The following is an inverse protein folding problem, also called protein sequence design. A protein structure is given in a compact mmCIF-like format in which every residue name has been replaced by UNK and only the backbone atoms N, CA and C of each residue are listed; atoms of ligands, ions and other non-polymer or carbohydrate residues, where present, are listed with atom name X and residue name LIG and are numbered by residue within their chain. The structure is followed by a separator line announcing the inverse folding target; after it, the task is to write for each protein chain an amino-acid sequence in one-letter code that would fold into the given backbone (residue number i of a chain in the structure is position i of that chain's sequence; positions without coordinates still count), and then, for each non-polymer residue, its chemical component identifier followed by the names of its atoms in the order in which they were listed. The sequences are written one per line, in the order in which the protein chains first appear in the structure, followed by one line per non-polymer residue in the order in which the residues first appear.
data_IF_861889297814
#
_entry.id   IF_861889297814
#
_cell.length_a   1.000
_cell.length_b   1.000
_cell.length_c   1.000
_cell.angle_alpha   90.00
_cell.angle_beta   90.00
_cell.angle_gamma   90.00
#
_symmetry.space_group_name_H-M   'P 1'
#
loop_
_entity.id
_entity.type
_entity.pdbx_description
1 polymer ?
#
# COMPACT_ATOMS: atom_id res chain seq x y z
N UNK A 1 -6.98 1.05 -67.32
CA UNK A 1 -6.84 -0.41 -66.30
C UNK A 1 -5.92 -0.34 -64.42
N UNK A 2 -6.28 -0.14 -63.48
CA UNK A 2 -5.84 -0.24 -62.66
C UNK A 2 -5.75 -1.66 -61.99
N UNK A 3 -4.32 -1.97 -61.99
CA UNK A 3 -4.49 -3.59 -62.06
C UNK A 3 -3.67 -3.36 -60.23
N UNK A 4 -4.67 -3.77 -59.24
CA UNK A 4 -4.66 -3.78 -58.04
C UNK A 4 -3.93 -5.00 -57.57
N UNK A 5 -2.56 -4.98 -56.84
CA UNK A 5 -1.81 -6.24 -56.18
C UNK A 5 -2.78 -6.48 -55.47
N UNK A 6 -3.43 -7.22 -55.35
CA UNK A 6 -4.64 -8.46 -53.73
C UNK A 6 -3.11 -8.70 -53.10
N UNK A 7 -2.33 -9.15 -53.31
CA UNK A 7 -1.06 -10.23 -52.68
C UNK A 7 -0.31 -9.11 -51.90
N UNK A 8 0.01 -7.88 -52.03
CA UNK A 8 0.46 -7.06 -51.57
C UNK A 8 -0.49 -6.50 -50.17
N UNK A 9 -1.44 -6.51 -50.43
CA UNK A 9 -2.46 -6.05 -49.74
C UNK A 9 -2.85 -7.33 -48.78
N UNK A 10 -2.88 -8.13 -49.00
CA UNK A 10 -3.06 -9.74 -48.02
C UNK A 10 -1.68 -9.84 -47.11
N UNK A 11 -0.80 -9.37 -47.79
CA UNK A 11 0.84 -9.67 -47.18
C UNK A 11 1.08 -8.15 -46.09
N UNK A 12 0.42 -7.39 -46.54
CA UNK A 12 0.23 -6.22 -45.26
C UNK A 12 -0.23 -5.95 -43.96
N UNK A 13 -1.44 -6.61 -44.23
CA UNK A 13 -2.50 -6.73 -43.41
C UNK A 13 -2.50 -8.15 -42.36
N UNK A 14 -1.77 -8.99 -42.70
CA UNK A 14 -1.30 -10.01 -42.23
C UNK A 14 0.07 -9.48 -41.05
N UNK A 15 0.47 -8.66 -41.71
CA UNK A 15 1.75 -8.17 -40.92
C UNK A 15 1.49 -7.40 -39.72
N UNK A 16 0.39 -6.46 -40.37
CA UNK A 16 -0.29 -5.47 -39.21
C UNK A 16 -1.35 -6.47 -38.21
N UNK A 17 -1.43 -7.17 -38.29
CA UNK A 17 -2.55 -8.43 -37.57
C UNK A 17 -1.54 -9.19 -36.48
N UNK A 18 -0.09 -9.72 -37.47
CA UNK A 18 0.92 -10.07 -36.08
C UNK A 18 1.21 -9.00 -35.50
N UNK A 19 1.41 -7.89 -35.65
CA UNK A 19 1.96 -6.84 -34.88
C UNK A 19 0.89 -6.38 -33.78
N UNK A 20 -0.21 -5.75 -34.19
CA UNK A 20 -1.23 -5.74 -33.22
C UNK A 20 -1.21 -6.88 -31.89
N UNK A 21 -1.19 -8.07 -32.55
CA UNK A 21 -0.93 -9.51 -31.53
C UNK A 21 -0.10 -9.31 -30.50
N UNK A 22 1.56 -9.07 -31.47
CA UNK A 22 2.50 -9.21 -30.46
C UNK A 22 2.27 -8.14 -29.50
N UNK A 23 1.72 -6.70 -29.87
CA UNK A 23 1.95 -5.41 -28.86
C UNK A 23 0.69 -5.81 -27.42
N UNK A 24 -0.49 -6.37 -27.97
CA UNK A 24 -1.29 -6.92 -26.71
C UNK A 24 -0.75 -7.79 -25.81
N UNK A 25 -0.33 -8.62 -26.28
CA UNK A 25 0.70 -10.00 -25.83
C UNK A 25 1.62 -8.94 -24.59
N UNK A 26 2.17 -8.43 -25.15
CA UNK A 26 3.38 -7.67 -24.29
C UNK A 26 2.96 -6.56 -23.43
N UNK A 27 1.83 -5.92 -23.62
CA UNK A 27 0.77 -4.95 -23.08
C UNK A 27 0.54 -6.07 -21.71
N UNK A 28 -0.23 -7.27 -21.88
CA UNK A 28 -0.61 -7.88 -21.02
C UNK A 28 0.35 -8.83 -19.93
N UNK A 29 1.32 -9.15 -20.68
CA UNK A 29 2.61 -9.22 -20.25
C UNK A 29 3.03 -8.59 -18.69
N UNK A 30 2.90 -7.21 -19.58
CA UNK A 30 3.80 -6.03 -18.70
C UNK A 30 2.73 -6.02 -17.25
N UNK A 31 1.09 -5.98 -17.63
CA UNK A 31 0.37 -5.62 -16.65
C UNK A 31 0.51 -6.40 -15.60
N UNK A 32 0.27 -8.10 -16.24
CA UNK A 32 0.45 -9.16 -15.18
C UNK A 32 1.85 -8.97 -14.49
N UNK A 33 2.98 -8.48 -14.62
CA UNK A 33 4.39 -8.74 -14.31
C UNK A 33 4.48 -7.46 -13.21
N UNK A 34 3.42 -5.96 -12.96
CA UNK A 34 3.36 -5.19 -12.20
C UNK A 34 2.52 -6.15 -11.24
N UNK A 35 1.22 -6.95 -11.75
CA UNK A 35 0.21 -7.08 -10.56
C UNK A 35 1.17 -8.54 -9.49
N UNK A 36 2.00 -8.99 -10.53
CA UNK A 36 2.75 -10.17 -9.60
C UNK A 36 3.99 -9.81 -8.76
N UNK A 37 4.69 -8.45 -9.66
CA UNK A 37 5.83 -8.49 -8.87
C UNK A 37 6.14 -7.36 -8.12
N UNK A 38 4.90 -6.16 -8.15
CA UNK A 38 4.51 -4.97 -7.69
C UNK A 38 3.80 -5.10 -6.70
N UNK A 39 3.31 -6.13 -6.56
CA UNK A 39 2.20 -5.85 -5.80
C UNK A 39 2.06 -6.75 -4.54
N UNK A 40 2.91 -7.64 -3.88
CA UNK A 40 3.12 -8.35 -3.11
C UNK A 40 2.81 -7.17 -1.46
N UNK A 41 1.85 -6.72 -1.73
CA UNK A 41 1.94 -6.08 -0.34
C UNK A 41 0.29 -5.83 -0.31
N UNK A 42 -0.92 -6.94 -0.52
CA UNK A 42 -2.19 -7.17 0.16
C UNK A 42 -1.66 -7.65 1.77
N UNK A 43 -1.34 -7.31 2.48
CA UNK A 43 -0.77 -7.66 3.91
C UNK A 43 -1.98 -8.81 4.01
N UNK A 44 -1.22 -10.06 4.47
CA UNK A 44 -1.53 -10.67 5.33
C UNK A 44 -1.80 -10.25 6.67
N UNK A 45 -3.23 -9.62 6.95
CA UNK A 45 -3.74 -9.63 8.21
C UNK A 45 -3.58 -10.88 8.81
N UNK A 46 -2.25 -10.52 9.98
CA UNK A 46 -2.31 -11.83 10.49
C UNK A 46 -3.32 -12.16 11.35
N UNK A 47 -3.93 -13.06 10.66
CA UNK A 47 -5.33 -13.69 12.38
C UNK A 47 -4.37 -13.82 13.66
N UNK A 48 -4.80 -12.88 14.02
CA UNK A 48 -3.80 -12.62 15.18
C UNK A 48 -4.82 -13.97 16.18
N UNK A 49 -4.84 -15.28 15.99
CA UNK A 49 -5.08 -16.29 17.00
C UNK A 49 -4.63 -16.00 18.24
N UNK A 50 -5.43 -15.24 19.31
CA UNK A 50 -5.07 -15.37 20.80
C UNK A 50 -3.92 -14.82 21.58
N UNK A 51 -3.12 -14.22 20.74
CA UNK A 51 -2.43 -13.28 21.05
C UNK A 51 -2.68 -12.48 21.93
N UNK A 52 -2.83 -11.90 22.93
CA UNK A 52 -3.32 -10.30 23.62
C UNK A 52 -2.36 -8.93 22.27
N UNK A 53 -3.13 -8.73 21.29
CA UNK A 53 -2.48 -7.66 20.53
C UNK A 53 -2.39 -6.66 21.97
N UNK A 54 -0.85 -6.23 21.85
CA UNK A 54 -0.32 -5.18 22.38
C UNK A 54 -0.60 -3.72 21.46
N UNK A 55 -1.70 -3.17 22.03
CA UNK A 55 -1.59 -1.24 21.59
C UNK A 55 -0.61 -0.72 21.12
N UNK A 56 0.18 -0.91 21.85
CA UNK A 56 1.74 0.04 21.59
C UNK A 56 2.58 -1.05 20.72
N UNK A 57 2.32 -2.26 20.00
CA UNK A 57 3.22 -2.71 19.35
C UNK A 57 2.32 -2.05 17.67
N UNK A 58 0.98 -2.59 18.17
CA UNK A 58 0.48 -2.37 17.10
C UNK A 58 0.26 -0.37 16.55
N UNK A 59 0.32 0.43 17.25
CA UNK A 59 0.87 1.73 17.19
C UNK A 59 2.08 1.78 16.71
N UNK A 60 3.26 1.49 17.30
CA UNK A 60 4.56 1.11 16.77
C UNK A 60 4.66 0.59 15.32
N UNK A 61 3.93 -0.76 14.80
CA UNK A 61 4.00 -1.04 13.42
C UNK A 61 3.50 -0.61 12.30
N UNK A 62 2.29 0.35 13.00
CA UNK A 62 1.85 1.02 11.74
C UNK A 62 1.41 2.69 11.90
N UNK A 63 2.71 3.10 12.94
CA UNK A 63 2.28 4.93 12.98
C UNK A 63 3.11 5.61 12.00
N UNK A 64 3.41 4.95 10.53
CA UNK A 64 3.32 5.58 9.29
C UNK A 64 2.37 5.85 8.51
N UNK A 65 1.63 5.09 8.91
CA UNK A 65 -0.10 4.75 8.50
C UNK A 65 -1.13 5.53 9.02
N UNK A 66 -1.03 5.40 10.02
CA UNK A 66 -1.92 5.93 11.16
C UNK A 66 -1.91 8.14 11.41
N UNK A 67 0.11 8.06 10.79
CA UNK A 67 0.37 9.84 11.14
C UNK A 67 -0.68 10.24 9.84
N UNK A 68 -1.41 11.40 10.15
CA UNK A 68 -1.66 12.37 9.02
C UNK A 68 -0.57 13.12 8.44
N UNK A 69 0.73 13.15 8.79
CA UNK A 69 2.05 14.13 8.56
C UNK A 69 2.45 12.99 7.56
N UNK A 70 3.17 13.40 6.50
CA UNK A 70 3.96 12.31 5.75
C UNK A 70 5.55 12.31 6.33
N UNK A 71 6.35 11.41 6.40
CA UNK A 71 7.73 11.31 6.28
C UNK A 71 8.17 12.21 5.56
N UNK A 72 9.61 12.75 5.76
CA UNK A 72 10.33 13.27 5.20
C UNK A 72 12.17 13.04 4.87
N UNK A 73 12.31 13.52 3.41
CA UNK A 73 14.11 13.32 3.18
C UNK A 73 14.08 11.84 3.32
N UNK A 74 13.47 10.70 3.13
CA UNK A 74 13.60 9.30 3.04
C UNK A 74 13.86 8.45 4.76
N UNK A 75 13.33 9.91 5.44
CA UNK A 75 12.96 9.18 6.55
C UNK A 75 11.78 8.02 7.20
N UNK A 76 12.26 7.41 8.04
CA UNK A 76 10.44 6.37 8.11
C UNK A 76 10.30 6.98 9.60
N UNK A 77 8.73 6.87 10.01
CA UNK A 77 8.41 7.18 11.34
C UNK A 77 8.87 5.83 12.41
N UNK A 78 9.12 6.10 13.17
CA UNK A 78 9.28 5.20 14.50
C UNK A 78 8.29 5.56 15.53
N UNK A 79 8.44 4.81 16.60
CA UNK A 79 7.91 5.64 18.01
C UNK A 79 8.59 5.49 19.17
N UNK A 80 9.08 6.57 19.45
CA UNK A 80 9.78 6.67 20.82
C UNK A 80 9.14 6.54 22.40
N UNK A 81 7.46 6.18 22.52
CA UNK A 81 7.00 6.27 23.74
C UNK A 81 5.20 6.14 23.13
N UNK A 82 4.98 4.77 23.68
CA UNK A 82 3.10 5.25 23.48
C UNK A 82 3.00 5.31 24.91
N UNK A 83 1.57 5.81 25.62
CA UNK A 83 1.02 5.35 26.66
C UNK A 83 -0.53 5.29 26.39
N UNK A 84 -1.12 4.38 26.86
CA UNK A 84 -2.52 3.50 26.24
C UNK A 84 -3.40 3.39 27.30
N UNK A 85 -4.30 3.81 27.79
CA UNK A 85 -5.28 3.42 28.76
C UNK A 85 -6.80 3.74 28.55
N UNK A 86 -7.50 2.95 28.94
CA UNK A 86 -8.99 2.83 28.71
C UNK A 86 -9.33 3.71 27.28
N UNK A 87 -9.20 2.27 26.38
CA UNK A 87 -9.51 3.08 24.58
C UNK A 87 -8.84 4.52 24.44
N UNK A 88 -7.99 5.22 24.76
CA UNK A 88 -7.41 6.18 24.57
C UNK A 88 -5.67 6.20 24.80
N UNK A 89 -4.75 6.62 23.90
CA UNK A 89 -3.39 7.26 24.02
C UNK A 89 -3.11 8.07 23.66
N UNK A 90 -1.86 8.28 24.10
CA UNK A 90 -0.71 9.36 23.33
C UNK A 90 0.76 8.86 22.91
N UNK A 91 1.12 8.94 22.02
CA UNK A 91 2.23 7.98 21.30
C UNK A 91 3.15 10.09 20.61
N UNK A 92 4.31 9.40 20.92
CA UNK A 92 5.81 10.35 20.33
C UNK A 92 5.99 9.33 19.52
N UNK A 93 6.57 10.26 18.14
CA UNK A 93 7.14 9.60 17.21
C UNK A 93 8.27 10.62 16.17
N UNK A 94 9.14 10.08 15.71
CA UNK A 94 9.54 10.88 14.98
C UNK A 94 10.39 9.85 13.71
N UNK A 95 11.30 10.79 12.43
CA UNK A 95 11.35 10.08 11.26
C UNK A 95 13.08 10.65 11.07
N UNK A 96 13.67 11.34 11.99
CA UNK A 96 15.11 11.60 12.36
C UNK A 96 14.93 13.06 11.62
N UNK A 97 14.35 13.93 11.50
CA UNK A 97 13.87 15.43 11.22
C UNK A 97 13.43 15.86 11.57
N UNK A 98 11.65 15.09 11.79
CA UNK A 98 10.49 15.60 12.70
C UNK A 98 9.96 14.92 13.61
N UNK A 99 9.69 15.47 14.69
CA UNK A 99 9.05 14.99 15.79
C UNK A 99 7.62 15.09 15.74
N UNK A 100 6.51 14.34 16.83
CA UNK A 100 5.42 14.28 16.73
C UNK A 100 4.89 13.84 17.83
N UNK A 101 3.51 14.39 18.62
CA UNK A 101 3.18 14.00 19.94
C UNK A 101 1.47 13.74 19.19
N UNK A 102 0.71 12.75 19.30
CA UNK A 102 -0.34 12.35 18.77
C UNK A 102 -1.21 11.66 20.38
N UNK A 103 -2.53 12.34 20.06
CA UNK A 103 -3.64 11.68 21.01
C UNK A 103 -4.37 10.40 19.69
N UNK A 104 -4.31 9.50 20.32
CA UNK A 104 -5.65 8.42 19.35
C UNK A 104 -6.82 8.06 20.56
N UNK A 105 -7.71 7.30 19.37
CA UNK A 105 -8.62 6.58 20.04
C UNK A 105 -8.62 5.40 19.98
N UNK A 106 -8.76 4.20 20.61
CA UNK A 106 -9.11 2.72 20.12
C UNK A 106 -10.04 1.64 20.61
N UNK A 107 -10.38 1.14 20.02
CA UNK A 107 -11.36 0.08 20.43
C UNK A 107 -10.43 -1.62 20.27
N UNK A 108 -10.64 -2.46 21.36
CA UNK A 108 -10.31 -3.98 21.14
C UNK A 108 -11.61 -4.74 20.85
N UNK A 109 -11.15 -5.55 19.99
CA UNK A 109 -12.14 -6.58 19.68
C UNK A 109 -11.49 -8.01 19.26
N UNK A 110 -11.95 -8.89 20.40
CA UNK A 110 -11.73 -10.23 20.01
C UNK A 110 -11.56 -11.13 19.05
N UNK A 111 -12.31 -10.22 17.83
CA UNK A 111 -12.80 -10.77 16.57
C UNK A 111 -12.09 -10.66 15.67
N UNK A 112 -11.82 -8.49 15.49
CA UNK A 112 -11.40 -7.52 14.59
C UNK A 112 -9.76 -7.30 15.26
N UNK A 113 -9.54 -7.43 16.61
CA UNK A 113 -7.94 -6.97 16.67
C UNK A 113 -8.39 -5.54 17.30
N UNK A 114 -7.84 -4.67 16.95
CA UNK A 114 -7.25 -3.12 17.39
C UNK A 114 -7.91 -2.26 15.92
N UNK A 115 -8.75 -1.17 16.64
CA UNK A 115 -8.95 -0.13 15.79
C UNK A 115 -8.63 1.00 16.48
N UNK A 116 -7.84 1.90 15.41
CA UNK A 116 -7.77 3.12 15.84
C UNK A 116 -8.58 4.42 15.13
N UNK A 117 -9.48 4.84 16.04
CA UNK A 117 -10.84 5.32 15.71
C UNK A 117 -10.81 7.13 15.56
N UNK A 118 -9.59 7.71 15.86
CA UNK A 118 -9.27 8.83 15.81
C UNK A 118 -7.65 8.99 16.11
N UNK A 119 -6.97 9.97 15.23
CA UNK A 119 -5.47 9.89 15.38
C UNK A 119 -4.98 12.32 15.06
N UNK A 120 -4.65 11.97 16.39
CA UNK A 120 -5.26 13.36 16.05
C UNK A 120 -3.61 14.04 16.63
N UNK A 121 -2.87 15.19 15.75
CA UNK A 121 -1.44 15.69 16.21
C UNK A 121 -1.90 16.44 17.11
N UNK A 122 -1.00 17.12 18.31
CA UNK A 122 -1.16 18.27 19.29
C UNK A 122 -0.16 18.72 18.02
N UNK A 123 -0.95 20.54 18.20
CA UNK A 123 -0.03 21.53 17.58
C UNK A 123 0.74 22.26 19.25
#
# INVERSE_FOLDING_TARGET
MIDIDMSAILSQSMKNLIMILALVITVAAMTLFVFVFVMPSMATIPAVSGTLVNIESYVSENISELSPMKEVLGGTFYVTSVEAADGKGIVNYEDGHVAYTADFVYEVSDESGILITSFIIRQ
#
